data_IF_404833406768
#
_entry.id   IF_404833406768
#
_cell.length_a   1.000
_cell.length_b   1.000
_cell.length_c   1.000
_cell.angle_alpha   90.00
_cell.angle_beta   90.00
_cell.angle_gamma   90.00
#
_symmetry.space_group_name_H-M   'P 1'
#
loop_
_entity.id
_entity.type
_entity.pdbx_description
1 polymer ?
#
# COMPACT_ATOMS: atom_id res chain seq x y z
N UNK A 1 -0.32 -2.09 20.92
CA UNK A 1 -0.70 -1.23 19.38
C UNK A 1 -0.94 -2.30 18.76
N UNK A 2 -2.20 -2.64 17.85
CA UNK A 2 -2.67 -3.33 17.28
C UNK A 2 -1.79 -3.25 15.66
N UNK A 3 -1.62 -4.45 14.91
CA UNK A 3 -1.09 -4.64 13.86
C UNK A 3 -2.09 -4.30 13.33
N UNK A 4 -1.79 -3.57 11.56
CA UNK A 4 -2.16 -3.51 10.41
C UNK A 4 -3.34 -4.64 10.00
N UNK A 5 -2.54 -6.02 10.64
CA UNK A 5 -3.43 -7.28 9.98
C UNK A 5 -4.61 -7.77 11.01
N UNK A 6 -4.04 -7.13 12.32
CA UNK A 6 -5.10 -7.16 13.34
C UNK A 6 -6.39 -6.27 13.10
N UNK A 7 -6.50 -5.37 12.67
CA UNK A 7 -7.30 -4.43 12.18
C UNK A 7 -7.66 -5.09 11.40
N UNK A 8 -7.08 -5.22 10.23
CA UNK A 8 -8.04 -5.84 8.85
C UNK A 8 -8.89 -6.38 9.26
N UNK A 9 -8.21 -7.99 10.27
CA UNK A 9 -9.11 -9.22 10.66
C UNK A 9 -10.38 -8.66 10.88
N UNK A 10 -10.36 -7.38 11.84
CA UNK A 10 -11.89 -7.39 12.14
C UNK A 10 -13.04 -6.73 11.29
N UNK A 11 -12.74 -6.30 9.92
CA UNK A 11 -13.52 -5.94 9.19
C UNK A 11 -13.82 -7.10 8.30
N UNK A 12 -13.08 -8.21 8.11
CA UNK A 12 -13.42 -9.58 7.03
C UNK A 12 -14.42 -9.84 6.95
N UNK A 13 -15.45 -10.45 7.66
CA UNK A 13 -16.67 -11.01 7.79
C UNK A 13 -17.35 -9.53 7.02
N UNK A 14 -16.87 -8.33 7.42
CA UNK A 14 -18.34 -7.22 6.31
C UNK A 14 -17.64 -7.40 5.19
N UNK A 15 -16.54 -7.53 4.73
CA UNK A 15 -16.06 -7.64 3.30
C UNK A 15 -16.36 -8.98 2.52
N UNK A 16 -16.91 -9.35 3.00
CA UNK A 16 -17.69 -11.13 2.51
C UNK A 16 -18.91 -10.36 1.36
N UNK A 17 -19.09 -10.43 0.16
CA UNK A 17 -19.96 -10.18 -1.33
C UNK A 17 -19.99 -8.90 -1.82
N UNK A 18 -18.71 -8.13 -0.89
CA UNK A 18 -18.16 -6.88 -1.68
C UNK A 18 -17.88 -7.40 -3.42
N UNK A 19 -18.60 -6.12 -4.32
CA UNK A 19 -17.77 -6.26 -5.30
C UNK A 19 -15.94 -6.33 -5.28
N UNK A 20 -15.38 -6.87 -6.20
CA UNK A 20 -13.66 -7.42 -5.71
C UNK A 20 -12.71 -6.19 -5.84
N UNK A 21 -12.51 -5.14 -7.31
CA UNK A 21 -12.32 -3.98 -6.61
C UNK A 21 -13.10 -3.07 -5.60
N UNK A 22 -13.85 -2.85 -5.64
CA UNK A 22 -14.52 -1.66 -4.45
C UNK A 22 -13.84 -2.48 -2.53
N UNK A 23 -13.30 -3.64 -3.02
CA UNK A 23 -12.95 -4.36 -1.29
C UNK A 23 -11.91 -4.05 -1.55
N UNK A 24 -11.02 -4.12 -2.67
CA UNK A 24 -9.25 -4.29 -2.34
C UNK A 24 -9.39 -1.92 -2.11
N UNK A 25 -10.13 -1.39 -2.69
CA UNK A 25 -10.25 -0.10 -2.60
C UNK A 25 -10.70 -0.25 -0.88
N UNK A 26 -11.90 -0.40 0.26
CA UNK A 26 -11.75 -0.70 1.30
C UNK A 26 -10.68 -1.41 2.15
N UNK A 27 -10.10 -2.21 2.11
CA UNK A 27 -9.02 -2.85 1.98
C UNK A 27 -7.67 -1.56 1.95
N UNK A 28 -7.66 -1.07 1.57
CA UNK A 28 -6.44 -0.10 0.98
C UNK A 28 -6.84 1.16 2.15
N UNK A 29 -8.44 1.94 2.19
CA UNK A 29 -8.66 2.56 3.06
C UNK A 29 -8.55 2.10 4.37
N UNK A 30 -8.34 0.98 4.87
CA UNK A 30 -8.14 0.80 6.83
C UNK A 30 -6.48 0.57 5.70
N UNK A 31 -5.79 0.69 5.26
CA UNK A 31 -4.11 0.27 5.36
C UNK A 31 -4.12 2.15 5.21
N UNK A 32 -4.61 2.77 4.74
CA UNK A 32 -3.79 4.18 4.44
C UNK A 32 -4.70 5.46 5.36
N UNK A 33 -5.96 4.61 6.00
CA UNK A 33 -6.32 5.20 7.77
C UNK A 33 -5.21 4.30 8.97
N UNK A 34 -4.41 3.87 8.56
CA UNK A 34 -3.61 3.03 9.59
C UNK A 34 -2.12 3.93 9.59
N UNK A 35 -1.93 4.26 8.98
CA UNK A 35 -0.75 4.92 8.80
C UNK A 35 -0.71 6.07 8.81
N UNK A 36 -1.68 7.02 8.75
CA UNK A 36 -1.90 7.85 9.35
C UNK A 36 -2.26 8.21 10.64
N UNK A 37 -2.47 7.12 11.38
CA UNK A 37 -2.45 6.97 12.83
C UNK A 37 -4.04 6.70 13.17
N UNK A 38 -4.94 6.36 12.24
CA UNK A 38 -6.41 6.46 12.76
C UNK A 38 -6.92 5.18 12.11
N UNK A 39 -7.48 4.47 13.15
CA UNK A 39 -7.70 3.02 13.65
C UNK A 39 -9.61 2.99 12.81
N UNK A 40 -9.89 2.05 11.70
CA UNK A 40 -10.96 2.04 11.56
C UNK A 40 -11.26 0.52 11.37
N UNK A 41 -12.57 -0.09 11.51
CA UNK A 41 -13.26 -0.74 11.14
C UNK A 41 -14.60 -0.68 10.17
N UNK A 42 -14.55 -1.38 9.28
CA UNK A 42 -16.04 -1.94 8.69
C UNK A 42 -17.39 -2.38 9.07
N UNK A 43 -18.38 -1.88 9.74
CA UNK A 43 -19.46 -2.27 10.67
C UNK A 43 -20.55 -2.93 9.33
N UNK A 44 -20.27 -2.50 8.38
CA UNK A 44 -21.78 -2.92 7.66
C UNK A 44 -20.97 -2.87 5.90
N UNK A 45 -20.80 -4.20 5.24
CA UNK A 45 -20.70 -4.13 3.86
C UNK A 45 -21.94 -4.71 2.98
N UNK A 46 -21.75 -5.66 2.51
CA UNK A 46 -22.94 -6.45 1.55
C UNK A 46 -24.23 -6.60 2.62
N UNK A 47 -25.49 -6.10 2.20
CA UNK A 47 -26.54 -6.63 2.71
C UNK A 47 -27.89 -6.55 2.11
N UNK A 48 -28.35 -7.75 1.88
CA UNK A 48 -29.51 -8.93 1.28
C UNK A 48 -30.55 -7.65 1.68
N UNK A 49 -31.82 -7.70 0.54
CA UNK A 49 -32.95 -6.75 -0.01
C UNK A 49 -33.82 -7.10 1.57
N UNK A 50 -33.85 -8.27 1.91
CA UNK A 50 -34.67 -8.34 3.37
C UNK A 50 -34.11 -7.76 4.05
N UNK A 51 -32.41 -7.75 4.60
CA UNK A 51 -32.23 -6.83 5.65
C UNK A 51 -32.44 -5.38 5.17
N UNK A 52 -32.11 -4.72 4.41
CA UNK A 52 -32.71 -3.63 3.59
C UNK A 52 -33.65 -3.27 4.03
N UNK A 53 -34.81 -4.28 3.96
CA UNK A 53 -36.16 -3.86 3.67
C UNK A 53 -36.60 -3.88 5.40
N UNK A 54 -36.10 -4.46 6.55
CA UNK A 54 -36.22 -4.43 7.85
C UNK A 54 -35.30 -3.19 8.65
N UNK A 55 -34.10 -2.87 7.59
CA UNK A 55 -33.97 -1.48 8.46
C UNK A 55 -34.93 -0.41 8.02
N UNK A 56 -35.63 -0.32 6.62
CA UNK A 56 -36.59 0.62 6.62
C UNK A 56 -37.52 0.54 6.86
N UNK A 57 -38.27 -0.71 7.46
CA UNK A 57 -39.39 -0.90 8.35
C UNK A 57 -39.27 -0.31 9.80
N UNK A 58 -38.00 -0.13 10.07
CA UNK A 58 -37.45 0.44 11.28
C UNK A 58 -37.92 2.24 11.54
N UNK A 59 -38.71 2.45 12.87
CA UNK A 59 -39.34 3.87 12.78
C UNK A 59 -40.14 4.00 12.00
N UNK A 60 -41.16 3.14 11.63
CA UNK A 60 -42.85 3.10 10.19
C UNK A 60 -43.54 2.00 11.24
N UNK A 61 -44.57 1.90 10.99
CA UNK A 61 -45.72 1.58 11.01
C UNK A 61 -45.92 1.00 12.53
N UNK A 62 -45.99 1.93 13.65
CA UNK A 62 -46.08 1.95 14.93
C UNK A 62 -44.40 1.99 15.54
N UNK A 63 -43.58 1.33 14.90
CA UNK A 63 -42.36 1.01 15.50
C UNK A 63 -41.75 2.65 16.21
N UNK A 64 -41.26 2.70 16.83
CA UNK A 64 -41.14 4.33 18.03
C UNK A 64 -39.47 4.18 17.81
N UNK A 65 -38.83 3.36 17.16
CA UNK A 65 -37.54 3.55 16.85
C UNK A 65 -36.88 4.60 16.45
N UNK A 66 -36.07 5.45 16.01
CA UNK A 66 -35.98 6.32 15.18
C UNK A 66 -35.45 5.66 13.50
N UNK A 67 -36.00 6.34 12.26
CA UNK A 67 -35.37 5.79 11.11
C UNK A 67 -34.24 6.12 10.69
N UNK A 68 -33.75 4.96 9.95
CA UNK A 68 -32.38 4.94 10.22
C UNK A 68 -31.94 4.77 8.55
N UNK A 69 -32.81 4.55 7.64
CA UNK A 69 -32.68 4.62 6.42
C UNK A 69 -33.80 5.07 5.57
N UNK A 70 -33.94 5.39 4.17
CA UNK A 70 -34.91 5.79 3.57
C UNK A 70 -35.23 4.97 2.56
N UNK A 71 -34.26 3.99 2.20
CA UNK A 71 -34.28 2.73 1.10
C UNK A 71 -34.67 1.54 1.40
N UNK A 72 -35.34 1.50 0.51
CA UNK A 72 -36.04 -0.44 0.37
C UNK A 72 -35.30 -1.13 -0.18
N UNK A 73 -35.17 -2.19 0.00
CA UNK A 73 -34.77 -3.60 -0.31
C UNK A 73 -34.59 -3.26 -2.02
N UNK A 74 -32.81 -3.30 -1.97
CA UNK A 74 -32.82 -3.19 -3.57
C UNK A 74 -32.91 -1.31 -4.18
N UNK A 75 -32.81 -0.99 -2.89
CA UNK A 75 -32.62 0.83 -3.57
C UNK A 75 -31.21 1.54 -2.11
N UNK A 76 -30.55 0.51 -2.28
CA UNK A 76 -28.95 1.19 -1.36
C UNK A 76 -28.02 0.19 -2.10
N UNK A 77 -26.95 0.95 -2.33
CA UNK A 77 -26.23 0.44 -3.10
C UNK A 77 -25.46 -0.58 -2.50
N UNK A 78 -25.56 -0.65 -0.71
CA UNK A 78 -25.06 -2.05 0.03
C UNK A 78 -25.67 -3.22 -0.52
N UNK A 79 -26.91 -3.23 -1.19
CA UNK A 79 -27.44 -4.24 -1.60
C UNK A 79 -26.73 -4.66 -3.00
N UNK A 80 -25.95 -4.23 -3.45
CA UNK A 80 -25.13 -4.66 -5.06
C UNK A 80 -23.46 -4.94 -4.36
N UNK A 81 -23.19 -4.31 -3.37
CA UNK A 81 -21.94 -4.34 -2.73
C UNK A 81 -21.03 -3.11 -3.29
N UNK A 82 -21.29 -2.08 -3.37
CA UNK A 82 -20.73 -1.02 -4.06
C UNK A 82 -20.70 -0.16 -2.56
N UNK A 83 -21.11 -0.31 -1.28
CA UNK A 83 -20.97 0.33 -0.29
C UNK A 83 -20.55 -0.34 1.01
N UNK A 84 -19.69 0.51 2.15
CA UNK A 84 -19.50 -0.35 3.15
C UNK A 84 -19.73 1.33 4.18
N UNK A 85 -20.15 0.72 5.14
CA UNK A 85 -19.93 1.59 6.41
C UNK A 85 -19.12 1.42 7.36
N UNK A 86 -18.01 2.62 7.94
CA UNK A 86 -16.84 2.26 8.75
C UNK A 86 -17.63 3.00 10.02
N UNK A 87 -16.57 2.91 11.12
CA UNK A 87 -16.31 3.49 12.41
C UNK A 87 -15.17 3.77 13.05
N UNK A 88 -14.87 4.50 13.70
CA UNK A 88 -13.62 4.80 14.03
C UNK A 88 -12.98 3.49 15.55
N UNK A 89 -12.19 2.72 15.40
CA UNK A 89 -11.53 1.94 16.32
C UNK A 89 -10.25 2.66 17.35
N UNK A 90 -10.69 2.65 18.69
CA UNK A 90 -10.10 3.73 19.76
C UNK A 90 -8.78 2.71 20.02
N UNK A 91 -8.10 3.52 20.29
CA UNK A 91 -6.57 3.08 20.66
C UNK A 91 -6.63 1.63 21.64
N UNK A 92 -7.87 1.37 22.40
CA UNK A 92 -8.16 0.18 22.97
C UNK A 92 -8.44 -1.44 22.08
N UNK A 93 -8.49 -0.68 20.99
CA UNK A 93 -8.55 -1.89 19.76
C UNK A 93 -9.73 -2.60 20.31
N UNK A 94 -10.92 -2.06 20.96
CA UNK A 94 -12.34 -3.17 20.96
C UNK A 94 -13.31 -1.94 21.07
N UNK A 95 -13.17 -0.72 21.74
CA UNK A 95 -14.18 -0.04 21.18
C UNK A 95 -13.93 1.24 20.20
N UNK A 96 -15.41 0.57 19.25
CA UNK A 96 -16.10 1.70 18.44
C UNK A 96 -16.55 2.97 18.36
N UNK A 97 -16.62 4.04 17.52
CA UNK A 97 -16.72 4.94 17.87
C UNK A 97 -17.13 6.00 17.17
N UNK A 98 -18.26 6.05 16.89
CA UNK A 98 -19.17 7.16 15.65
C UNK A 98 -19.00 8.79 15.99
N UNK A 99 -18.46 9.36 16.59
CA UNK A 99 -18.27 10.59 17.52
C UNK A 99 -17.15 11.01 16.20
N UNK A 100 -17.78 12.09 14.84
CA UNK A 100 -17.20 12.58 14.37
C UNK A 100 -16.62 13.77 14.30
N UNK A 101 -16.43 14.13 15.67
CA UNK A 101 -15.24 15.39 16.41
C UNK A 101 -14.04 15.04 16.99
N UNK A 102 -14.19 13.34 17.07
CA UNK A 102 -13.19 12.36 17.95
C UNK A 102 -11.95 12.55 17.41
N UNK A 103 -10.46 13.07 17.96
CA UNK A 103 -9.41 12.64 17.69
C UNK A 103 -8.36 11.92 18.92
N UNK A 104 -8.60 10.92 18.85
CA UNK A 104 -7.72 9.15 19.57
C UNK A 104 -6.25 9.56 19.18
N UNK A 105 -5.92 10.35 18.01
CA UNK A 105 -4.51 9.74 17.74
C UNK A 105 -3.71 11.23 18.23
N UNK A 106 -4.23 12.33 18.17
CA UNK A 106 -3.77 13.36 19.20
C UNK A 106 -2.95 14.47 18.53
N UNK A 107 -3.25 14.42 16.69
CA UNK A 107 -2.79 15.53 16.21
C UNK A 107 -3.91 16.53 15.73
N UNK A 108 -4.21 16.92 16.21
CA UNK A 108 -5.36 17.86 16.34
C UNK A 108 -5.96 18.12 14.96
N UNK A 109 -6.26 17.13 14.29
CA UNK A 109 -7.35 16.71 13.93
C UNK A 109 -8.61 15.63 14.02
N UNK A 110 -9.61 16.08 13.32
CA UNK A 110 -10.63 14.63 13.56
C UNK A 110 -10.28 13.51 12.88
N UNK A 111 -10.09 12.89 13.55
CA UNK A 111 -9.99 10.94 12.70
C UNK A 111 -10.90 10.97 11.49
N UNK A 112 -11.87 11.35 12.18
CA UNK A 112 -13.26 11.22 11.47
C UNK A 112 -12.81 11.57 9.46
N UNK A 113 -12.93 12.91 9.65
CA UNK A 113 -12.19 13.55 8.53
C UNK A 113 -10.87 13.11 8.23
N UNK A 114 -10.33 12.85 8.46
CA UNK A 114 -8.78 11.89 8.02
C UNK A 114 -9.06 10.75 6.97
N UNK A 115 -10.31 9.96 8.09
CA UNK A 115 -10.89 9.33 6.79
C UNK A 115 -11.39 9.11 5.86
N UNK A 116 -12.26 10.44 5.81
CA UNK A 116 -12.92 11.05 4.56
C UNK A 116 -12.03 11.60 3.47
N UNK A 117 -11.01 11.97 4.04
CA UNK A 117 -9.82 12.82 3.09
C UNK A 117 -9.84 11.24 2.40
N UNK A 118 -8.74 10.33 2.98
CA UNK A 118 -7.93 9.51 2.37
C UNK A 118 -9.36 8.65 1.47
N UNK A 119 -10.26 8.44 2.02
CA UNK A 119 -11.79 7.80 1.53
C UNK A 119 -11.94 8.39 -0.16
N UNK A 120 -12.02 9.99 -0.11
CA UNK A 120 -12.00 11.05 -1.06
C UNK A 120 -10.52 10.40 -2.13
N UNK A 121 -9.71 10.21 -1.81
CA UNK A 121 -8.23 10.31 -2.40
C UNK A 121 -8.50 8.96 -2.93
N UNK A 122 -8.48 7.91 -2.55
CA UNK A 122 -9.42 6.49 -3.42
C UNK A 122 -10.52 6.60 -4.28
N UNK A 123 -11.09 8.05 -4.21
CA UNK A 123 -12.28 7.91 -5.11
C UNK A 123 -13.32 7.32 -5.02
N UNK A 124 -13.57 7.31 -3.71
CA UNK A 124 -15.17 6.90 -2.99
C UNK A 124 -16.23 8.09 -2.62
N UNK A 125 -17.07 7.82 -2.78
CA UNK A 125 -17.82 8.93 -2.26
C UNK A 125 -18.73 8.97 -0.89
N UNK A 126 -19.11 10.63 -0.22
CA UNK A 126 -18.79 9.96 1.17
C UNK A 126 -20.81 10.23 1.53
N UNK A 127 -21.25 9.85 2.42
CA UNK A 127 -22.74 10.13 2.61
C UNK A 127 -23.02 11.30 3.26
N UNK A 128 -21.69 11.96 3.68
CA UNK A 128 -21.82 13.00 4.84
C UNK A 128 -21.73 14.20 3.48
N UNK A 129 -21.41 13.63 2.32
CA UNK A 129 -21.50 15.37 1.23
C UNK A 129 -23.24 15.34 1.00
N UNK A 130 -23.80 14.20 1.03
CA UNK A 130 -24.73 14.17 0.49
C UNK A 130 -26.19 15.56 1.21
N UNK A 131 -26.92 16.26 0.17
CA UNK A 131 -27.55 17.38 1.08
C UNK A 131 -28.89 16.90 1.73
N UNK A 132 -29.43 15.94 1.47
CA UNK A 132 -30.55 15.24 2.57
C UNK A 132 -30.31 14.05 3.05
N UNK A 133 -30.59 13.70 3.94
CA UNK A 133 -30.35 12.94 4.96
C UNK A 133 -28.96 12.21 4.75
N UNK A 134 -27.69 13.20 5.61
CA UNK A 134 -26.57 12.74 5.39
C UNK A 134 -26.45 11.61 6.59
N UNK A 135 -25.38 10.23 5.93
CA UNK A 135 -24.71 9.67 6.24
C UNK A 135 -23.72 8.74 6.75
N UNK A 136 -22.99 9.30 7.47
CA UNK A 136 -21.86 10.27 8.16
C UNK A 136 -21.04 8.50 7.57
N UNK A 137 -21.49 7.47 8.33
CA UNK A 137 -20.35 6.34 8.02
C UNK A 137 -20.01 5.65 6.72
N UNK A 138 -21.99 6.10 5.67
CA UNK A 138 -22.01 5.87 4.66
C UNK A 138 -20.54 6.07 3.52
N UNK A 139 -19.85 5.15 2.91
CA UNK A 139 -19.02 5.52 1.43
C UNK A 139 -19.06 4.12 0.58
N UNK A 140 -19.06 4.78 -0.93
CA UNK A 140 -19.61 4.40 -1.96
C UNK A 140 -18.85 4.36 -3.05
N UNK A 141 -18.74 3.15 -4.24
CA UNK A 141 -17.90 3.73 -5.51
C UNK A 141 -19.07 3.01 -6.59
N UNK A 142 -19.99 3.99 -7.05
CA UNK A 142 -20.98 3.63 -7.88
C UNK A 142 -21.08 3.21 -9.48
N UNK A 143 -19.75 3.86 -10.15
CA UNK A 143 -19.34 4.18 -11.35
C UNK A 143 -20.18 5.12 -12.36
N UNK A 144 -20.95 5.99 -11.63
CA UNK A 144 -22.10 6.96 -12.16
C UNK A 144 -23.26 5.85 -12.81
N UNK A 145 -23.36 4.58 -12.16
CA UNK A 145 -24.49 3.90 -11.98
C UNK A 145 -25.16 3.95 -10.61
N UNK A 146 -26.81 4.27 -11.01
CA UNK A 146 -27.63 4.09 -10.16
C UNK A 146 -28.08 2.78 -9.72
N UNK A 147 -28.91 3.30 -8.58
CA UNK A 147 -29.42 1.78 -7.85
C UNK A 147 -30.59 1.02 -8.86
N UNK A 148 -31.15 2.41 -9.37
CA UNK A 148 -31.60 1.41 -10.90
C UNK A 148 -31.54 0.59 -11.91
N UNK A 149 -29.82 1.08 -12.39
CA UNK A 149 -29.24 0.40 -13.25
C UNK A 149 -29.12 -0.98 -12.57
N UNK A 150 -28.46 -1.06 -11.44
CA UNK A 150 -28.32 -2.40 -10.61
C UNK A 150 -29.39 -3.15 -10.55
N UNK A 151 -30.41 -2.94 -10.58
CA UNK A 151 -31.67 -3.58 -10.74
C UNK A 151 -31.63 -4.16 -12.18
N UNK A 152 -31.81 -3.12 -12.84
CA UNK A 152 -31.65 -3.77 -14.37
C UNK A 152 -30.58 -4.63 -14.55
N UNK A 153 -29.85 -5.00 -13.56
CA UNK A 153 -28.54 -5.88 -13.99
C UNK A 153 -27.49 -5.41 -14.46
N UNK A 154 -27.05 -3.73 -14.74
CA UNK A 154 -26.04 -3.36 -15.32
C UNK A 154 -25.04 -3.07 -14.23
N UNK A 155 -23.66 -3.39 -14.68
CA UNK A 155 -22.82 -3.23 -14.02
C UNK A 155 -21.62 -2.83 -14.19
N UNK A 156 -20.56 -1.95 -13.39
CA UNK A 156 -19.26 -1.43 -14.12
C UNK A 156 -18.86 -2.10 -15.06
N UNK A 157 -18.19 -1.89 -15.97
CA UNK A 157 -17.30 -2.07 -17.08
C UNK A 157 -16.19 -2.46 -16.60
N UNK A 158 -15.39 -3.50 -17.17
CA UNK A 158 -14.07 -4.23 -16.74
C UNK A 158 -13.40 -3.10 -17.49
N UNK A 159 -13.19 -2.02 -17.97
CA UNK A 159 -12.29 -0.82 -18.24
C UNK A 159 -12.29 0.33 -17.05
N UNK A 160 -13.30 -0.03 -16.41
CA UNK A 160 -13.96 0.95 -15.30
C UNK A 160 -13.42 0.58 -13.96
N UNK A 161 -13.45 -1.09 -13.65
CA UNK A 161 -12.92 -1.41 -12.82
C UNK A 161 -11.42 -1.78 -12.50
N UNK A 162 -10.43 -1.74 -14.53
CA UNK A 162 -9.29 -1.55 -14.51
C UNK A 162 -8.65 -0.42 -13.90
N UNK A 163 -9.61 1.14 -14.34
CA UNK A 163 -9.32 2.45 -14.26
C UNK A 163 -9.14 2.39 -12.85
N UNK A 164 -9.79 2.03 -11.81
CA UNK A 164 -9.36 1.87 -10.15
C UNK A 164 -8.17 1.25 -9.92
N UNK A 165 -7.73 -0.14 -10.23
CA UNK A 165 -7.10 -0.78 -10.11
C UNK A 165 -5.43 0.12 -10.50
N UNK A 166 -5.86 0.18 -11.99
CA UNK A 166 -4.25 1.10 -12.09
C UNK A 166 -4.19 2.65 -11.54
N UNK A 167 -4.92 3.08 -10.62
CA UNK A 167 -4.95 4.15 -10.02
C UNK A 167 -4.68 3.75 -8.97
N UNK A 168 -4.92 2.76 -8.29
CA UNK A 168 -4.48 1.86 -6.71
C UNK A 168 -3.18 1.84 -6.61
N UNK A 169 -2.62 1.09 -8.05
CA UNK A 169 -1.25 0.65 -8.73
C UNK A 169 -0.12 1.88 -8.44
N UNK A 170 -0.81 3.11 -8.70
CA UNK A 170 0.15 3.93 -9.19
C UNK A 170 0.02 4.89 -7.64
N UNK A 171 -0.78 5.18 -6.91
CA UNK A 171 -1.03 5.85 -5.22
C UNK A 171 0.22 4.16 -4.63
N UNK A 172 -0.04 3.11 -4.76
CA UNK A 172 1.70 2.60 -3.95
C UNK A 172 2.71 2.87 -4.11
N UNK A 173 2.77 3.12 -5.89
CA UNK A 173 4.05 3.40 -6.22
C UNK A 173 4.70 5.03 -5.59
N UNK A 174 3.31 5.99 -5.75
CA UNK A 174 4.08 7.28 -5.01
C UNK A 174 4.13 7.30 -3.21
N UNK A 175 3.14 6.44 -2.72
CA UNK A 175 3.53 5.90 -1.23
C UNK A 175 4.83 4.75 -0.65
N UNK A 176 5.70 4.10 -1.83
CA UNK A 176 6.84 3.68 -1.91
C UNK A 176 7.65 4.35 -2.35
N UNK A 177 7.83 5.97 -3.04
CA UNK A 177 8.82 7.03 -2.54
C UNK A 177 9.06 7.35 -1.46
N UNK A 178 10.52 6.64 -1.56
CA UNK A 178 11.21 6.82 0.09
C UNK A 178 10.88 8.46 0.48
N UNK A 179 10.82 8.12 1.89
CA UNK A 179 10.34 9.64 2.88
C UNK A 179 11.97 10.77 2.20
N UNK A 180 11.96 11.36 2.97
CA UNK A 180 12.96 12.37 2.70
C UNK A 180 13.98 11.93 3.49
N UNK A 181 13.89 11.70 4.58
CA UNK A 181 14.93 10.68 5.77
C UNK A 181 15.31 9.66 5.31
N UNK A 182 14.28 8.95 4.84
CA UNK A 182 15.28 7.40 3.52
C UNK A 182 15.66 7.72 2.58
N UNK A 183 15.59 9.11 2.02
CA UNK A 183 16.55 9.60 0.67
C UNK A 183 18.07 9.61 0.92
N UNK A 184 17.70 10.23 1.99
CA UNK A 184 19.07 11.43 2.81
C UNK A 184 19.99 9.78 3.72
N UNK A 185 19.04 9.30 4.24
CA UNK A 185 20.39 7.72 4.77
C UNK A 185 20.49 6.87 3.80
N UNK A 186 19.63 6.88 2.46
CA UNK A 186 19.78 5.86 1.60
C UNK A 186 21.12 6.62 0.57
N UNK A 187 21.30 8.34 0.45
CA UNK A 187 22.78 9.01 -0.42
C UNK A 187 23.56 8.74 0.90
N UNK A 188 23.71 8.86 1.73
CA UNK A 188 24.10 8.69 3.08
C UNK A 188 25.01 7.26 3.06
N UNK A 189 24.49 6.13 2.66
CA UNK A 189 25.01 4.71 2.55
C UNK A 189 25.72 4.32 1.23
N UNK A 190 25.60 5.31 0.22
CA UNK A 190 25.74 4.75 -0.99
C UNK A 190 26.89 6.12 -1.05
N UNK A 191 26.64 6.73 -0.43
CA UNK A 191 28.28 7.48 -0.08
C UNK A 191 29.14 6.99 0.76
N UNK A 192 29.09 6.08 1.68
CA UNK A 192 29.92 5.24 2.49
C UNK A 192 30.21 4.24 1.57
N UNK A 193 29.37 3.51 0.91
CA UNK A 193 29.54 2.34 -0.21
C UNK A 193 30.67 2.79 -1.17
N UNK A 194 30.79 3.88 -1.69
CA UNK A 194 31.94 4.33 -2.77
C UNK A 194 32.85 4.56 -2.04
N UNK A 195 33.14 5.40 -0.74
CA UNK A 195 34.43 5.51 -0.13
C UNK A 195 34.68 4.24 0.30
N UNK A 196 34.51 3.29 0.30
CA UNK A 196 34.74 1.91 1.09
C UNK A 196 35.72 1.00 -0.54
N UNK A 197 34.52 1.26 -1.58
CA UNK A 197 35.23 0.47 -2.75
C UNK A 197 36.17 1.07 -3.40
N UNK A 198 36.55 2.80 -3.15
CA UNK A 198 37.52 3.60 -3.34
C UNK A 198 38.53 3.64 -2.35
N UNK A 199 38.31 3.19 -1.38
CA UNK A 199 39.28 2.73 -0.46
C UNK A 199 40.36 1.59 -0.64
N UNK A 200 39.50 0.43 -1.03
CA UNK A 200 39.91 -0.58 -1.54
C UNK A 200 40.52 -1.03 -2.62
N UNK A 201 40.29 0.22 -3.85
CA UNK A 201 40.94 0.02 -4.88
C UNK A 201 42.38 0.87 -4.83
N UNK A 202 43.33 0.66 -5.12
CA UNK A 202 44.82 0.69 -5.50
C UNK A 202 44.94 1.27 -6.97
N UNK A 203 45.15 2.71 -7.05
CA UNK A 203 45.22 3.53 -8.07
C UNK A 203 46.46 3.05 -8.61
N UNK A 204 47.61 2.61 -8.25
CA UNK A 204 48.98 1.54 -9.10
C UNK A 204 48.94 1.07 -8.27
N UNK A 205 49.83 -0.66 -9.19
CA UNK A 205 49.59 -1.72 -8.69
C UNK A 205 51.08 -1.63 -8.14
N UNK A 206 50.73 -2.64 -6.58
CA UNK A 206 51.75 -2.28 -5.71
C UNK A 206 53.16 -3.12 -6.54
N UNK A 207 54.32 -2.72 -6.12
CA UNK A 207 55.64 -3.25 -6.53
C UNK A 207 55.57 -4.86 -6.20
N UNK A 208 55.11 -5.70 -5.25
CA UNK A 208 55.22 -6.86 -4.97
C UNK A 208 54.34 -7.27 -6.08
N UNK A 209 53.07 -6.86 -6.46
CA UNK A 209 52.79 -7.33 -7.62
C UNK A 209 52.45 -6.97 -9.02
N UNK A 210 53.58 -5.94 -9.38
CA UNK A 210 53.97 -5.98 -10.93
C UNK A 210 54.08 -6.97 -12.24
N UNK A 211 55.31 -8.12 -11.41
CA UNK A 211 55.57 -8.71 -12.15
C UNK A 211 54.34 -9.92 -12.33
N UNK A 212 53.44 -10.58 -11.33
CA UNK A 212 52.08 -10.90 -11.67
C UNK A 212 51.41 -10.39 -12.81
N UNK A 213 50.91 -9.31 -12.45
CA UNK A 213 50.32 -8.62 -13.44
C UNK A 213 51.08 -7.98 -14.65
N UNK A 214 52.19 -8.09 -15.29
CA UNK A 214 52.71 -8.25 -16.25
C UNK A 214 52.61 -9.66 -17.21
N UNK A 215 52.64 -10.78 -16.48
CA UNK A 215 52.67 -12.09 -16.73
C UNK A 215 50.88 -11.92 -17.21
N UNK A 216 50.11 -12.23 -16.39
CA UNK A 216 48.93 -12.32 -16.40
C UNK A 216 48.56 -11.01 -17.45
N UNK A 217 49.08 -10.29 -17.92
CA UNK A 217 48.56 -9.59 -19.00
C UNK A 217 48.95 -10.17 -20.42
N UNK A 218 50.63 -10.83 -20.66
CA UNK A 218 50.85 -11.19 -21.27
C UNK A 218 49.82 -12.85 -21.97
N UNK A 219 49.66 -13.09 -20.94
CA UNK A 219 48.93 -14.66 -20.90
C UNK A 219 47.59 -14.20 -21.27
N UNK A 220 47.40 -12.81 -21.58
CA UNK A 220 45.77 -12.86 -22.03
C UNK A 220 44.68 -12.82 -20.85
N UNK A 221 44.92 -13.12 -19.55
CA UNK A 221 43.65 -13.46 -18.63
C UNK A 221 44.32 -11.56 -18.11
N UNK A 222 44.48 -10.70 -18.39
CA UNK A 222 44.09 -9.20 -17.52
C UNK A 222 44.45 -8.12 -18.51
N UNK A 223 43.43 -7.90 -18.97
CA UNK A 223 43.16 -6.31 -20.11
C UNK A 223 43.76 -5.23 -19.09
N UNK A 224 43.69 -4.85 -17.98
CA UNK A 224 44.28 -3.85 -16.95
C UNK A 224 44.56 -3.91 -15.72
N UNK A 225 46.05 -3.57 -15.28
CA UNK A 225 46.28 -3.64 -14.05
C UNK A 225 46.21 -2.87 -13.22
N UNK A 226 45.92 -1.60 -13.61
CA UNK A 226 45.15 -0.79 -12.53
C UNK A 226 44.11 -0.53 -11.86
N UNK A 227 43.75 -0.08 -10.60
CA UNK A 227 42.58 -0.14 -10.18
C UNK A 227 42.22 -0.92 -9.20
N UNK A 228 42.93 -2.21 -9.19
CA UNK A 228 42.36 -3.38 -8.44
C UNK A 228 42.38 -2.85 -7.23
N UNK A 229 41.57 -3.81 -6.58
CA UNK A 229 41.69 -4.38 -4.86
C UNK A 229 43.18 -4.70 -4.80
N UNK A 230 43.54 -4.60 -3.28
CA UNK A 230 44.53 -5.28 -2.19
C UNK A 230 44.82 -6.53 -2.86
N UNK A 231 43.29 -7.48 -2.69
CA UNK A 231 43.06 -8.95 -2.42
C UNK A 231 43.21 -9.20 -4.46
N UNK A 232 42.83 -8.50 -5.16
CA UNK A 232 43.18 -8.56 -6.38
C UNK A 232 44.41 -9.06 -6.96
N UNK A 233 44.93 -7.94 -6.46
CA UNK A 233 46.67 -8.31 -6.39
C UNK A 233 47.13 -9.21 -5.64
N UNK A 234 46.47 -9.61 -4.75
CA UNK A 234 46.93 -10.97 -3.79
C UNK A 234 46.82 -12.11 -4.70
N UNK A 235 45.63 -12.39 -5.03
CA UNK A 235 45.43 -13.42 -6.07
C UNK A 235 46.24 -13.78 -7.40
N UNK A 236 46.50 -12.39 -8.19
CA UNK A 236 46.83 -12.45 -9.31
C UNK A 236 48.32 -12.99 -9.42
N UNK A 237 48.62 -12.63 -7.79
CA UNK A 237 50.64 -12.92 -7.38
C UNK A 237 49.92 -14.30 -7.09
N UNK A 238 49.24 -14.87 -6.44
CA UNK A 238 49.56 -16.59 -6.21
C UNK A 238 49.15 -17.52 -7.36
N UNK A 239 48.48 -16.74 -8.49
CA UNK A 239 47.87 -17.49 -9.42
C UNK A 239 49.63 -17.69 -10.37
N UNK A 240 50.26 -16.43 -10.37
CA UNK A 240 51.70 -16.37 -10.66
C UNK A 240 52.03 -17.15 -10.49
N UNK A 241 52.48 -17.09 -9.10
CA UNK A 241 53.43 -18.42 -8.26
C UNK A 241 52.96 -19.51 -8.77
N UNK A 242 51.91 -19.97 -8.75
CA UNK A 242 51.35 -21.40 -9.05
C UNK A 242 51.34 -21.39 -10.38
N UNK A 243 52.02 -20.76 -11.16
CA UNK A 243 52.61 -20.82 -12.80
C UNK A 243 51.43 -20.85 -13.97
N UNK A 244 50.47 -20.42 -13.54
CA UNK A 244 49.37 -20.05 -14.08
C UNK A 244 49.48 -19.63 -15.52
N UNK A 245 49.97 -18.49 -15.32
CA UNK A 245 50.48 -17.52 -16.40
C UNK A 245 51.42 -18.08 -17.17
N UNK A 246 52.46 -18.68 -17.05
CA UNK A 246 53.61 -19.40 -17.64
C UNK A 246 52.93 -20.20 -18.73
N UNK A 247 53.39 -19.48 -20.29
CA UNK A 247 53.20 -19.92 -21.40
C UNK A 247 53.93 -21.37 -21.32
N UNK A 248 53.19 -22.57 -21.04
CA UNK A 248 53.46 -23.73 -20.88
C UNK A 248 54.64 -24.14 -22.57
N UNK A 249 55.77 -24.24 -22.13
CA UNK A 249 56.67 -25.20 -23.62
C UNK A 249 55.43 -26.09 -24.20
N UNK A 250 54.96 -25.44 -25.07
CA UNK A 250 54.21 -26.95 -26.05
C UNK A 250 55.27 -27.34 -27.03
N UNK A 251 55.72 -28.57 -26.15
CA UNK A 251 56.91 -29.19 -26.80
C UNK A 251 56.15 -29.59 -28.30
#
# INVERSE_FOLDING_TARGET
VLTLEQIQKKSLNRLVGLNPVFKIVVEKLIERCYVRGVWIVITQGLRTYAEQDALYAQGRNGDKRPKVTKARGGYSNHNFGFAADFALLLRDGRTVSWDTLKDDDKDSLPDWSEVVEEAKKLGLEWGGDWRTFKDMPHLQMVFSLSTADFRAGKRPSQAQLNAVLSRLNKMNMEDEEMTAEEKTAFNALQKRVIALESANKLTKVPAWAEQACINAKAAGVLDTANDGSYDFYRMITLLDRAGVFKKGDVA
#
